data_IF_399337667835
#
_entry.id   IF_399337667835
#
_cell.length_a   1.000
_cell.length_b   1.000
_cell.length_c   1.000
_cell.angle_alpha   90.00
_cell.angle_beta   90.00
_cell.angle_gamma   90.00
#
_symmetry.space_group_name_H-M   'P 1'
#
loop_
_entity.id
_entity.type
_entity.pdbx_description
1 polymer ?
#
# COMPACT_ATOMS: atom_id res chain seq x y z
N UNK A 1 -23.38 -24.18 22.37
CA UNK A 1 -22.15 -23.23 21.54
C UNK A 1 -20.79 -24.65 21.33
N UNK A 2 -21.29 -25.06 19.94
CA UNK A 2 -19.83 -25.97 19.44
C UNK A 2 -18.70 -25.57 19.23
N UNK A 3 -17.78 -25.78 19.85
CA UNK A 3 -16.09 -25.52 19.96
C UNK A 3 -15.86 -25.54 17.92
N UNK A 4 -15.52 -25.00 17.19
CA UNK A 4 -14.59 -25.22 15.79
C UNK A 4 -12.97 -26.44 16.19
N UNK A 5 -13.36 -27.53 15.50
CA UNK A 5 -11.97 -28.15 16.02
C UNK A 5 -10.75 -27.38 15.18
N UNK A 6 -9.65 -27.40 16.23
CA UNK A 6 -8.35 -27.10 15.96
C UNK A 6 -7.97 -28.84 14.98
N UNK A 7 -8.21 -28.59 13.61
CA UNK A 7 -7.38 -30.04 13.24
C UNK A 7 -6.26 -29.72 13.15
N UNK A 8 -5.68 -31.11 13.63
CA UNK A 8 -4.25 -31.40 13.92
C UNK A 8 -3.87 -32.06 12.17
N UNK A 9 -3.29 -31.24 11.62
CA UNK A 9 -2.55 -31.48 10.40
C UNK A 9 -1.59 -32.55 10.90
N UNK A 10 -1.13 -33.65 11.07
CA UNK A 10 -0.15 -34.40 10.95
C UNK A 10 0.58 -34.10 9.43
N UNK A 11 1.27 -33.16 9.07
CA UNK A 11 1.84 -33.76 8.05
C UNK A 11 3.10 -35.02 8.41
N UNK A 12 2.75 -35.91 8.05
CA UNK A 12 3.42 -37.24 7.91
C UNK A 12 4.44 -37.35 6.07
N UNK A 13 5.56 -36.37 6.23
CA UNK A 13 5.78 -36.59 5.35
C UNK A 13 7.32 -35.89 4.78
N UNK A 14 8.28 -35.79 5.64
CA UNK A 14 9.41 -35.74 6.36
C UNK A 14 10.59 -36.12 6.78
N UNK A 15 10.54 -37.68 6.55
CA UNK A 15 11.51 -38.60 6.65
C UNK A 15 12.31 -39.03 5.79
N UNK A 16 12.88 -38.07 4.73
CA UNK A 16 14.61 -38.52 4.34
C UNK A 16 15.52 -36.97 4.02
N UNK A 17 15.69 -36.73 5.11
CA UNK A 17 17.33 -35.83 5.00
C UNK A 17 17.56 -36.05 6.54
N UNK A 18 18.00 -37.03 7.10
CA UNK A 18 18.93 -36.97 8.61
C UNK A 18 20.16 -38.20 8.03
N UNK A 19 20.96 -36.86 7.41
CA UNK A 19 22.14 -37.31 7.41
C UNK A 19 23.17 -36.05 6.85
N UNK A 20 23.28 -34.75 7.37
CA UNK A 20 24.15 -33.90 7.65
C UNK A 20 23.68 -33.22 9.10
N UNK A 21 24.46 -33.54 10.36
CA UNK A 21 24.67 -33.02 11.21
C UNK A 21 24.78 -31.29 11.63
N UNK A 22 23.38 -30.59 10.90
CA UNK A 22 23.10 -28.89 11.32
C UNK A 22 21.55 -29.53 11.95
N UNK A 23 21.20 -29.08 13.12
CA UNK A 23 19.94 -29.36 13.39
C UNK A 23 19.05 -27.77 13.18
N UNK A 24 18.59 -28.20 11.95
CA UNK A 24 17.36 -27.20 11.60
C UNK A 24 16.42 -27.34 12.82
N UNK A 25 16.08 -26.06 13.23
CA UNK A 25 15.00 -25.71 14.08
C UNK A 25 13.82 -26.64 13.26
N UNK A 26 13.30 -28.06 14.07
CA UNK A 26 11.93 -28.54 13.66
C UNK A 26 10.75 -27.39 13.18
N UNK A 27 10.08 -27.38 11.91
CA UNK A 27 8.98 -26.31 11.76
C UNK A 27 8.05 -27.26 12.17
N UNK A 28 7.45 -26.60 12.80
CA UNK A 28 6.23 -27.28 13.90
C UNK A 28 5.37 -27.34 12.77
N UNK A 29 4.84 -28.02 11.69
CA UNK A 29 3.64 -28.13 10.71
C UNK A 29 2.66 -27.18 11.76
N UNK A 30 1.88 -26.75 11.07
CA UNK A 30 1.04 -25.33 10.98
C UNK A 30 -0.51 -25.81 11.71
N UNK A 31 -0.69 -26.30 12.81
CA UNK A 31 -1.46 -26.70 13.10
C UNK A 31 -2.92 -25.90 13.29
N UNK A 32 -3.21 -25.29 12.42
CA UNK A 32 -4.46 -24.39 12.24
C UNK A 32 -6.05 -24.80 12.48
N UNK A 33 -7.03 -23.77 13.20
CA UNK A 33 -8.09 -24.74 13.37
C UNK A 33 -8.40 -23.62 11.70
N UNK A 34 -9.86 -24.58 11.79
CA UNK A 34 -10.62 -23.95 11.02
C UNK A 34 -11.72 -23.46 12.03
N UNK A 35 -11.71 -21.81 11.66
CA UNK A 35 -12.48 -20.62 11.94
C UNK A 35 -13.28 -20.70 10.67
N UNK A 36 -14.31 -21.73 11.30
CA UNK A 36 -15.96 -21.68 10.45
C UNK A 36 -16.41 -20.95 11.57
N UNK A 37 -16.02 -19.45 12.03
CA UNK A 37 -16.81 -18.69 12.59
C UNK A 37 -18.16 -18.63 11.62
N UNK A 38 -18.80 -18.83 11.70
CA UNK A 38 -20.38 -17.87 11.67
C UNK A 38 -20.05 -17.01 12.35
N UNK A 39 -20.16 -15.62 11.65
CA UNK A 39 -20.60 -14.64 12.41
C UNK A 39 -21.67 -14.42 13.49
N UNK A 40 -21.11 -14.12 14.74
CA UNK A 40 -22.28 -14.35 15.45
C UNK A 40 -23.57 -13.56 15.08
N UNK A 41 -25.08 -13.61 14.84
CA UNK A 41 -25.84 -12.98 14.39
C UNK A 41 -26.29 -11.57 14.92
N UNK A 42 -25.63 -11.01 14.50
CA UNK A 42 -25.53 -9.05 14.89
C UNK A 42 -26.77 -8.74 14.90
N UNK A 43 -27.52 -8.30 16.20
CA UNK A 43 -28.55 -8.13 16.57
C UNK A 43 -28.97 -6.98 15.48
N UNK A 44 -29.69 -6.62 14.35
CA UNK A 44 -30.75 -5.56 13.88
C UNK A 44 -30.21 -4.04 14.37
N UNK A 45 -30.00 -3.99 15.60
CA UNK A 45 -29.83 -2.74 16.30
C UNK A 45 -28.84 -2.44 16.42
N UNK A 46 -27.71 -3.20 16.04
CA UNK A 46 -26.45 -2.67 15.92
C UNK A 46 -25.59 -2.53 14.10
N UNK A 47 -26.35 -2.29 13.76
CA UNK A 47 -25.93 -2.02 12.55
C UNK A 47 -25.28 -0.49 12.35
N UNK A 48 -23.98 -0.71 11.85
CA UNK A 48 -23.08 0.38 11.57
C UNK A 48 -23.31 1.58 11.70
N UNK A 49 -22.79 3.01 12.42
CA UNK A 49 -23.58 3.91 12.53
C UNK A 49 -22.87 4.69 10.89
N UNK A 50 -24.82 5.14 10.28
CA UNK A 50 -24.46 6.05 9.44
C UNK A 50 -23.56 7.27 9.29
N UNK A 51 -22.25 6.97 8.76
CA UNK A 51 -21.26 7.89 8.67
C UNK A 51 -22.30 9.20 7.61
N UNK A 52 -21.78 9.95 8.55
CA UNK A 52 -22.58 11.25 7.97
C UNK A 52 -22.35 11.42 6.77
N UNK A 53 -22.10 11.41 5.40
CA UNK A 53 -21.56 11.85 4.68
C UNK A 53 -20.97 13.26 4.46
N UNK A 54 -19.36 13.18 4.56
CA UNK A 54 -19.00 14.25 4.62
C UNK A 54 -19.15 15.30 3.36
N UNK A 55 -19.54 16.11 3.29
CA UNK A 55 -19.80 16.97 1.65
C UNK A 55 -18.56 17.11 1.18
N UNK A 56 -18.71 16.77 -0.24
CA UNK A 56 -17.84 17.29 -1.24
C UNK A 56 -16.73 15.45 -1.53
N UNK A 57 -17.11 15.26 -2.02
CA UNK A 57 -16.20 14.05 -2.93
C UNK A 57 -15.28 14.80 -3.81
N UNK A 58 -14.70 15.05 -3.10
CA UNK A 58 -13.48 15.82 -4.22
C UNK A 58 -12.83 14.71 -4.51
N UNK A 59 -13.04 14.44 -6.08
CA UNK A 59 -12.48 13.18 -6.12
C UNK A 59 -10.44 12.87 -6.42
N UNK A 60 -11.01 11.76 -5.12
CA UNK A 60 -9.24 11.42 -4.83
C UNK A 60 -8.67 10.80 -5.85
N UNK A 61 -7.81 11.82 -6.60
CA UNK A 61 -6.68 11.86 -7.41
C UNK A 61 -5.88 10.91 -6.53
N UNK A 62 -6.12 9.30 -6.56
CA UNK A 62 -5.14 8.30 -6.66
C UNK A 62 -4.83 8.05 -8.21
N UNK A 63 -3.54 7.36 -8.07
CA UNK A 63 -3.14 6.20 -9.03
C UNK A 63 -3.85 5.18 -9.12
N UNK A 64 -3.20 4.46 -10.58
CA UNK A 64 -4.10 3.01 -10.84
C UNK A 64 -4.02 2.31 -9.54
N UNK A 65 -4.26 1.90 -8.49
CA UNK A 65 -4.25 0.88 -7.43
C UNK A 65 -3.77 -0.59 -7.76
N UNK A 66 -3.40 -1.33 -7.27
CA UNK A 66 -3.30 -2.62 -7.38
C UNK A 66 -3.33 -3.35 -6.01
N UNK A 67 -3.91 -4.73 -6.13
CA UNK A 67 -4.13 -5.51 -4.91
C UNK A 67 -3.68 -7.00 -5.28
N UNK A 68 -3.35 -7.60 -4.46
CA UNK A 68 -2.95 -9.29 -4.49
C UNK A 68 -3.52 -9.35 -3.23
N UNK A 69 -4.71 -10.38 -4.00
CA UNK A 69 -5.28 -11.59 -2.41
C UNK A 69 -4.66 -12.62 -2.69
N UNK A 70 -4.40 -13.19 -1.54
CA UNK A 70 -3.88 -14.83 -1.28
C UNK A 70 -4.69 -15.51 -0.10
N UNK A 71 -4.87 -16.66 -0.95
CA UNK A 71 -6.14 -18.07 0.12
C UNK A 71 -4.91 -18.88 -0.07
N UNK A 72 -4.21 -19.51 1.90
CA UNK A 72 -3.95 -20.84 1.17
C UNK A 72 -4.80 -21.83 1.87
N UNK A 73 -4.15 -23.06 1.83
CA UNK A 73 -5.05 -24.41 1.80
C UNK A 73 -5.34 -24.15 3.59
N UNK A 74 -6.61 -24.49 4.03
CA UNK A 74 -7.05 -24.64 5.29
C UNK A 74 -6.67 -26.13 5.51
N UNK A 75 -8.30 -26.87 4.68
CA UNK A 75 -8.87 -27.68 4.86
C UNK A 75 -8.37 -28.63 3.44
N UNK A 76 -7.52 -28.35 2.85
CA UNK A 76 -7.33 -28.84 1.43
C UNK A 76 -7.63 -27.68 0.91
N UNK A 77 -7.85 -27.93 -1.43
CA UNK A 77 -7.73 -26.98 -1.97
C UNK A 77 -8.91 -26.90 -2.00
N UNK A 78 -10.15 -27.54 -1.65
CA UNK A 78 -11.69 -27.67 -2.06
C UNK A 78 -12.18 -27.97 -0.20
N UNK A 79 -11.62 -27.50 0.52
CA UNK A 79 -11.98 -27.93 1.76
C UNK A 79 -13.28 -26.81 2.40
N UNK A 80 -14.19 -26.95 3.48
CA UNK A 80 -14.98 -25.97 3.84
C UNK A 80 -14.20 -24.71 4.46
N UNK A 81 -13.50 -24.84 5.05
CA UNK A 81 -12.53 -23.20 5.55
C UNK A 81 -12.17 -22.94 4.51
N UNK A 82 -11.17 -23.69 3.48
CA UNK A 82 -10.77 -22.90 2.44
C UNK A 82 -11.83 -22.03 1.83
N UNK A 83 -12.81 -22.60 1.35
CA UNK A 83 -13.73 -22.35 0.76
C UNK A 83 -14.25 -20.57 1.50
N UNK A 84 -14.78 -21.12 2.70
CA UNK A 84 -15.46 -20.19 3.21
C UNK A 84 -14.51 -18.66 3.37
N UNK A 85 -12.55 -18.79 3.36
CA UNK A 85 -11.73 -17.73 2.88
C UNK A 85 -11.99 -17.32 1.76
N UNK A 86 -12.15 -18.34 0.76
CA UNK A 86 -11.73 -17.71 -0.55
C UNK A 86 -12.95 -16.72 -0.77
N UNK A 87 -14.75 -17.22 0.02
CA UNK A 87 -15.57 -16.47 -0.45
C UNK A 87 -15.87 -15.16 0.39
N UNK A 88 -15.12 -14.94 1.73
CA UNK A 88 -14.07 -13.53 2.37
C UNK A 88 -13.52 -12.93 1.56
N UNK A 89 -12.38 -13.18 0.84
CA UNK A 89 -11.38 -12.73 0.24
C UNK A 89 -12.64 -11.83 -1.23
N UNK A 90 -13.26 -12.82 -1.82
CA UNK A 90 -14.33 -12.37 -3.11
C UNK A 90 -15.48 -10.77 -2.33
N UNK A 91 -15.74 -11.33 -1.37
CA UNK A 91 -16.21 -10.01 -0.95
C UNK A 91 -14.95 -8.87 -0.79
N UNK A 92 -13.70 -8.50 -0.18
CA UNK A 92 -13.51 -7.68 -0.30
C UNK A 92 -12.33 -7.63 -1.85
N UNK A 93 -12.30 -8.15 -2.54
CA UNK A 93 -11.82 -8.31 -3.90
C UNK A 93 -12.92 -7.39 -4.71
N UNK A 94 -14.24 -7.82 -4.77
CA UNK A 94 -15.28 -7.17 -5.12
C UNK A 94 -15.48 -5.48 -4.85
N UNK A 95 -15.07 -5.06 -3.42
CA UNK A 95 -15.39 -3.92 -3.08
C UNK A 95 -14.23 -3.43 -3.49
N UNK A 96 -12.81 -3.64 -3.27
CA UNK A 96 -11.16 -3.29 -3.80
C UNK A 96 -11.99 -2.77 -5.69
N UNK A 97 -13.23 -3.60 -6.83
CA UNK A 97 -12.78 -3.51 -7.97
C UNK A 97 -13.88 -2.40 -8.06
N UNK A 98 -14.98 -2.73 -7.59
CA UNK A 98 -15.90 -1.51 -7.31
C UNK A 98 -15.10 0.09 -7.38
N UNK A 99 -13.76 0.12 -6.57
CA UNK A 99 -13.09 1.48 -6.34
C UNK A 99 -12.06 1.47 -7.60
N UNK A 100 -11.95 0.67 -8.27
CA UNK A 100 -11.32 1.11 -9.61
C UNK A 100 -9.57 0.17 -9.39
N UNK A 101 -9.74 -0.69 -8.48
CA UNK A 101 -8.17 -1.11 -7.68
C UNK A 101 -8.02 -2.51 -9.03
N UNK A 102 -7.16 -2.32 -9.46
CA UNK A 102 -6.66 -4.13 -10.44
C UNK A 102 -6.52 -5.09 -9.00
N UNK A 103 -7.32 -5.74 -9.30
CA UNK A 103 -7.20 -7.05 -8.14
C UNK A 103 -6.32 -8.38 -9.00
N UNK A 104 -5.51 -8.37 -8.09
CA UNK A 104 -4.97 -10.02 -8.53
C UNK A 104 -5.19 -11.06 -7.24
N UNK A 105 -5.48 -12.17 -8.04
CA UNK A 105 -5.83 -13.37 -6.96
C UNK A 105 -5.36 -14.29 -7.41
N UNK A 106 -4.86 -15.14 -6.44
CA UNK A 106 -3.57 -16.33 -6.07
C UNK A 106 -4.69 -17.13 -4.84
N UNK A 107 -5.62 -17.95 -5.18
CA UNK A 107 -6.32 -18.95 -3.95
C UNK A 107 -5.80 -20.19 -4.33
N UNK A 108 -5.52 -21.07 -3.93
CA UNK A 108 -5.33 -22.39 -3.85
C UNK A 108 -6.27 -23.29 -4.37
N UNK A 109 -6.35 -24.19 -5.55
CA UNK A 109 -4.54 -24.34 -5.98
C UNK A 109 -3.84 -23.76 -6.85
N UNK A 110 -4.65 -22.27 -7.14
CA UNK A 110 -3.96 -21.70 -7.90
C UNK A 110 -2.70 -20.39 -7.26
N UNK A 111 -1.44 -20.21 -8.10
CA UNK A 111 -0.53 -19.12 -8.09
C UNK A 111 0.30 -20.05 -7.07
N UNK A 112 1.94 -20.11 -7.52
CA UNK A 112 2.97 -20.43 -6.91
C UNK A 112 3.46 -18.88 -6.30
N UNK A 113 4.47 -18.93 -5.55
CA UNK A 113 5.51 -17.77 -5.21
C UNK A 113 5.61 -17.20 -6.00
N UNK A 114 6.27 -17.76 -7.10
CA UNK A 114 7.45 -16.79 -8.48
C UNK A 114 6.22 -15.78 -8.80
N UNK A 115 4.84 -16.55 -9.07
CA UNK A 115 4.31 -15.61 -9.57
C UNK A 115 3.15 -14.47 -8.47
N UNK A 116 2.96 -14.68 -7.34
CA UNK A 116 2.56 -13.93 -6.39
C UNK A 116 3.72 -12.58 -6.16
N UNK A 117 5.30 -13.28 -5.88
CA UNK A 117 6.04 -11.73 -5.97
C UNK A 117 5.99 -10.96 -7.24
N UNK A 118 5.58 -12.12 -8.65
CA UNK A 118 5.68 -10.90 -9.71
C UNK A 118 4.38 -10.21 -9.66
N UNK A 119 3.48 -10.39 -9.28
CA UNK A 119 2.13 -9.27 -9.13
C UNK A 119 2.50 -8.59 -7.94
N UNK A 120 2.70 -8.73 -6.73
CA UNK A 120 2.99 -7.79 -5.46
C UNK A 120 4.02 -6.79 -5.63
N UNK A 121 4.78 -7.16 -7.56
CA UNK A 121 5.80 -5.65 -7.24
C UNK A 121 4.98 -4.29 -7.51
N UNK A 122 4.87 -3.41 -5.99
CA UNK A 122 4.91 -2.09 -6.77
C UNK A 122 2.66 -2.57 -6.40
N UNK A 123 2.41 -3.21 -5.46
CA UNK A 123 1.04 -3.83 -5.13
C UNK A 123 0.92 -2.82 -4.05
N UNK A 124 -0.12 -2.24 -3.97
CA UNK A 124 -0.76 -1.33 -2.92
C UNK A 124 -1.58 -1.59 -1.55
N UNK A 125 -1.83 -2.37 -1.80
CA UNK A 125 -2.80 -3.53 -0.75
C UNK A 125 -1.96 -5.35 -1.39
N UNK A 126 -2.05 -5.96 -0.40
CA UNK A 126 -1.75 -7.20 0.27
C UNK A 126 -2.46 -8.10 0.63
N UNK A 127 -3.66 -8.71 0.87
CA UNK A 127 -4.08 -9.64 1.69
C UNK A 127 -4.28 -11.53 1.74
N UNK A 128 -4.23 -12.09 2.96
CA UNK A 128 -3.92 -13.00 3.01
C UNK A 128 -5.07 -13.58 3.87
N UNK A 129 -5.87 -14.92 3.58
CA UNK A 129 -6.48 -15.73 4.41
C UNK A 129 -5.86 -16.97 4.28
N UNK A 130 -6.15 -17.61 5.20
CA UNK A 130 -5.45 -18.77 5.61
C UNK A 130 -4.47 -19.34 7.33
N UNK A 131 -3.80 -20.52 6.92
CA UNK A 131 -3.03 -20.89 8.50
C UNK A 131 -2.51 -19.51 8.62
N UNK A 132 -2.62 -19.00 10.41
CA UNK A 132 -1.13 -18.27 10.88
C UNK A 132 0.01 -19.47 10.79
N UNK A 133 1.14 -19.19 10.80
CA UNK A 133 1.93 -19.83 10.66
C UNK A 133 2.89 -19.42 12.24
N UNK A 134 3.85 -21.07 12.43
CA UNK A 134 4.43 -20.54 13.70
C UNK A 134 5.83 -21.74 13.73
N UNK A 135 6.84 -20.73 13.96
CA UNK A 135 8.79 -21.70 14.01
C UNK A 135 9.19 -22.31 15.13
N UNK A 136 8.21 -22.09 15.96
CA UNK A 136 9.00 -23.03 17.34
C UNK A 136 8.06 -23.42 18.23
N UNK A 137 8.27 -23.92 19.28
CA UNK A 137 7.60 -24.90 20.21
C UNK A 137 6.62 -23.92 21.08
N UNK A 138 5.64 -24.19 21.18
CA UNK A 138 4.45 -23.51 21.94
C UNK A 138 5.09 -23.74 23.61
N UNK A 139 4.40 -22.89 24.71
CA UNK A 139 3.37 -22.16 24.55
C UNK A 139 3.60 -20.77 23.94
N UNK A 140 4.78 -20.35 23.65
CA UNK A 140 5.23 -19.33 23.16
C UNK A 140 5.98 -19.09 21.81
N UNK A 141 5.10 -19.71 20.84
CA UNK A 141 6.13 -19.53 19.18
C UNK A 141 6.51 -18.65 18.85
N UNK A 142 7.76 -18.60 18.19
CA UNK A 142 8.16 -17.10 17.28
C UNK A 142 7.10 -18.17 16.39
N UNK A 143 5.77 -16.57 15.72
CA UNK A 143 5.02 -16.28 14.37
C UNK A 143 5.58 -15.71 13.68
N UNK A 144 4.42 -15.87 12.60
CA UNK A 144 4.71 -15.16 11.21
C UNK A 144 4.80 -15.45 9.70
N UNK A 145 4.42 -15.14 8.43
CA UNK A 145 4.56 -15.68 7.69
C UNK A 145 2.96 -16.36 7.19
N UNK A 146 2.67 -17.11 5.58
CA UNK A 146 1.68 -17.40 5.56
C UNK A 146 2.48 -18.80 4.57
N UNK A 147 0.69 -19.44 4.42
CA UNK A 147 1.17 -20.79 3.50
C UNK A 147 0.36 -20.74 2.41
N UNK A 148 1.18 -20.53 1.33
CA UNK A 148 0.42 -20.41 -0.05
C UNK A 148 0.97 -21.65 -0.82
N UNK A 149 -0.17 -22.57 -1.42
CA UNK A 149 -0.47 -23.52 -2.15
C UNK A 149 0.46 -24.84 -0.74
N UNK A 150 1.34 -25.25 -1.50
CA UNK A 150 2.82 -26.50 -0.79
C UNK A 150 3.94 -25.53 -0.24
N UNK A 151 3.92 -24.22 -0.17
CA UNK A 151 4.78 -23.39 0.23
C UNK A 151 4.63 -22.78 1.86
N UNK A 152 5.42 -22.75 2.44
CA UNK A 152 5.55 -22.13 3.93
C UNK A 152 6.25 -20.68 3.32
N UNK A 153 5.89 -19.72 3.65
CA UNK A 153 6.74 -18.12 3.51
C UNK A 153 7.23 -17.75 5.07
N UNK A 154 8.19 -17.31 5.22
CA UNK A 154 8.80 -17.56 6.23
C UNK A 154 8.99 -15.54 6.49
N UNK A 155 8.70 -14.66 7.67
CA UNK A 155 9.52 -13.59 7.70
C UNK A 155 10.20 -12.89 6.74
N UNK A 156 11.50 -13.40 6.69
CA UNK A 156 12.75 -13.90 5.84
C UNK A 156 12.50 -13.43 4.83
N UNK A 157 11.47 -14.63 3.72
CA UNK A 157 11.30 -14.30 2.26
C UNK A 157 10.44 -13.04 1.96
N UNK A 158 9.43 -13.03 3.23
CA UNK A 158 8.58 -11.74 2.93
C UNK A 158 9.59 -10.40 2.59
N UNK A 159 10.53 -10.47 4.00
CA UNK A 159 11.92 -9.26 3.72
C UNK A 159 12.38 -9.15 2.34
N UNK A 160 12.88 -10.08 1.87
CA UNK A 160 13.44 -10.46 0.68
C UNK A 160 13.09 -10.45 -0.93
N UNK A 161 11.82 -11.21 -0.81
CA UNK A 161 11.46 -11.25 -1.82
C UNK A 161 9.51 -10.45 -2.60
N UNK A 162 9.09 -9.54 -1.63
CA UNK A 162 8.60 -8.97 -1.73
C UNK A 162 8.45 -7.66 -1.82
N UNK A 163 8.17 -6.92 -2.92
CA UNK A 163 8.23 -5.49 -3.35
C UNK A 163 7.09 -4.74 -3.79
N UNK A 164 6.17 -4.87 -2.57
CA UNK A 164 5.01 -4.12 -2.48
C UNK A 164 5.44 -2.27 -2.76
N UNK A 165 4.65 -1.81 -2.66
CA UNK A 165 4.36 -0.51 -3.25
C UNK A 165 5.09 0.41 -1.64
N UNK A 166 6.06 1.50 -1.20
CA UNK A 166 5.95 1.91 -0.49
C UNK A 166 4.44 2.68 0.71
N UNK A 167 4.43 2.25 1.41
CA UNK A 167 3.11 2.62 2.16
C UNK A 167 1.76 1.33 1.72
N UNK A 168 1.69 0.30 1.38
CA UNK A 168 1.07 -1.00 1.05
C UNK A 168 0.68 -0.91 2.44
N UNK A 169 -0.94 -0.99 2.70
CA UNK A 169 -1.86 -2.13 3.28
C UNK A 169 -1.82 -2.83 3.35
N UNK A 170 -0.96 -3.87 4.50
CA UNK A 170 -1.69 -5.80 4.57
C UNK A 170 -2.77 -5.61 5.51
N UNK A 171 -3.66 -6.69 4.52
CA UNK A 171 -4.85 -7.37 5.71
C UNK A 171 -4.83 -8.81 5.66
N UNK A 172 -5.07 -9.37 7.19
CA UNK A 172 -5.11 -10.67 7.46
C UNK A 172 -6.68 -10.96 7.84
N UNK A 173 -6.71 -11.96 7.06
CA UNK A 173 -8.13 -12.98 7.41
C UNK A 173 -8.02 -14.42 7.85
N UNK A 174 -8.45 -14.36 9.53
CA UNK A 174 -8.36 -16.21 10.06
C UNK A 174 -7.13 -16.56 10.08
N UNK A 175 -6.26 -16.04 10.01
CA UNK A 175 -4.81 -16.21 10.34
C UNK A 175 -4.59 -16.72 11.45
N UNK A 176 -4.35 -18.04 12.96
CA UNK A 176 -3.90 -17.56 13.76
C UNK A 176 -2.69 -16.83 14.02
N UNK A 177 -2.62 -16.34 15.26
CA UNK A 177 -1.77 -15.50 15.72
C UNK A 177 -1.80 -14.32 15.24
N UNK A 178 -2.16 -13.95 13.98
CA UNK A 178 -1.74 -12.17 13.25
C UNK A 178 -2.57 -11.39 13.88
N UNK A 179 -3.78 -11.99 15.21
CA UNK A 179 -4.69 -10.73 16.03
C UNK A 179 -3.91 -11.18 16.76
N UNK A 180 -3.22 -11.54 17.74
CA UNK A 180 -3.05 -12.07 18.55
C UNK A 180 -2.93 -13.62 19.21
N UNK A 181 -4.24 -14.18 19.11
CA UNK A 181 -4.58 -15.18 19.70
C UNK A 181 -4.87 -16.49 18.62
N UNK A 182 -4.58 -17.81 18.68
CA UNK A 182 -5.04 -19.23 17.90
C UNK A 182 -5.95 -19.78 18.44
N UNK A 183 -6.19 -20.48 17.43
CA UNK A 183 -7.19 -22.18 18.32
C UNK A 183 -6.25 -22.85 18.33
N UNK A 184 -4.80 -22.52 18.69
CA UNK A 184 -4.03 -23.67 19.63
C UNK A 184 -3.96 -23.42 20.68
N UNK A 185 -4.22 -22.22 21.34
CA UNK A 185 -3.98 -21.76 22.77
C UNK A 185 -5.47 -22.45 23.25
N UNK A 186 -4.63 -23.06 24.36
CA UNK A 186 -5.16 -23.76 25.31
C UNK A 186 -5.71 -22.95 26.94
N UNK A 187 -4.91 -22.34 26.81
CA UNK A 187 -5.12 -20.97 28.39
C UNK A 187 -5.49 -19.70 27.14
N UNK A 188 -5.75 -18.78 28.25
CA UNK A 188 -5.93 -17.25 27.78
C UNK A 188 -4.74 -16.88 27.28
N UNK A 189 -4.85 -15.95 26.10
CA UNK A 189 -3.39 -15.38 25.92
C UNK A 189 -3.25 -13.88 26.88
N UNK A 190 -1.89 -13.97 27.18
CA UNK A 190 -1.96 -12.27 28.38
C UNK A 190 -1.68 -11.20 26.85
N UNK A 191 -2.12 -10.32 27.27
CA UNK A 191 -1.53 -9.15 26.71
C UNK A 191 -0.58 -8.92 26.28
N UNK A 192 0.26 -9.00 26.96
CA UNK A 192 1.89 -9.18 27.02
C UNK A 192 2.55 -9.98 25.40
N UNK A 193 1.58 -11.55 25.35
CA UNK A 193 1.98 -12.24 24.44
C UNK A 193 1.23 -12.18 23.12
N UNK A 194 0.11 -11.53 23.05
CA UNK A 194 -0.85 -10.87 22.53
C UNK A 194 0.11 -9.76 21.63
N UNK A 195 0.61 -9.20 22.05
CA UNK A 195 1.34 -8.04 21.53
C UNK A 195 2.61 -8.43 21.04
N UNK A 196 3.01 -9.41 21.44
CA UNK A 196 4.90 -10.21 20.95
C UNK A 196 4.26 -10.61 19.51
N UNK A 197 3.26 -11.42 19.49
CA UNK A 197 2.63 -12.21 18.36
C UNK A 197 2.30 -11.36 17.05
N UNK A 198 1.45 -10.26 17.82
CA UNK A 198 1.33 -9.23 16.52
C UNK A 198 2.18 -8.43 16.22
N UNK A 199 3.17 -8.23 16.46
CA UNK A 199 4.63 -7.49 16.44
C UNK A 199 5.23 -8.27 15.59
N UNK A 200 5.59 -9.67 15.95
CA UNK A 200 6.23 -10.70 14.87
C UNK A 200 5.38 -10.55 13.53
N UNK A 201 4.56 -10.48 13.63
CA UNK A 201 3.77 -11.09 12.16
C UNK A 201 3.64 -9.74 11.78
N UNK A 202 3.62 -8.24 11.88
CA UNK A 202 3.57 -7.54 11.02
C UNK A 202 5.15 -6.91 10.91
N UNK A 203 6.06 -7.49 11.78
CA UNK A 203 7.73 -6.83 11.71
C UNK A 203 7.96 -7.00 10.26
N UNK A 204 7.95 -7.91 9.47
CA UNK A 204 8.70 -8.46 8.26
C UNK A 204 7.64 -7.11 7.10
N UNK A 205 6.65 -6.50 7.03
CA UNK A 205 5.46 -5.95 6.30
C UNK A 205 6.24 -4.28 6.53
N UNK A 206 6.20 -4.21 7.67
CA UNK A 206 6.88 -2.94 8.38
C UNK A 206 7.92 -3.21 7.99
N UNK A 207 8.95 -3.70 7.70
CA UNK A 207 10.33 -3.18 7.36
C UNK A 207 10.47 -3.28 5.87
N UNK A 208 9.53 -3.81 5.13
CA UNK A 208 9.67 -3.45 3.64
C UNK A 208 8.60 -2.34 3.44
N UNK A 209 7.90 -1.27 4.38
CA UNK A 209 7.62 -0.12 4.12
C UNK A 209 5.97 -0.07 4.33
N UNK A 210 5.95 -0.98 5.02
CA UNK A 210 4.25 -0.95 4.76
C UNK A 210 3.46 0.24 6.12
N UNK A 211 2.38 0.64 5.56
CA UNK A 211 1.40 1.43 6.22
C UNK A 211 0.88 1.27 7.24
N UNK A 212 0.20 0.08 6.99
CA UNK A 212 -0.23 -0.41 7.94
C UNK A 212 -0.51 -2.03 7.31
N UNK A 213 -1.25 -2.80 9.07
CA UNK A 213 -1.36 -4.15 9.00
C UNK A 213 -2.70 -4.17 9.41
N UNK A 214 -3.77 -4.80 9.47
CA UNK A 214 -5.03 -5.35 10.20
C UNK A 214 -4.97 -7.26 10.10
N UNK A 215 -5.43 -7.14 11.08
CA UNK A 215 -5.71 -8.33 11.43
C UNK A 215 -6.72 -8.90 12.42
N UNK A 216 -8.01 -9.74 11.48
CA UNK A 216 -9.27 -10.27 11.63
C UNK A 216 -9.89 -11.06 11.33
N UNK A 217 -10.51 -11.58 12.34
CA UNK A 217 -11.45 -13.03 12.71
C UNK A 217 -11.98 -13.11 11.70
N UNK A 218 -13.00 -12.03 11.42
CA UNK A 218 -14.70 -11.85 11.03
C UNK A 218 -14.62 -11.79 9.35
N UNK A 219 -15.40 -12.98 8.83
CA UNK A 219 -15.76 -12.74 6.89
C UNK A 219 -15.27 -11.53 6.83
N UNK A 220 -16.63 -10.70 7.31
CA UNK A 220 -16.89 -9.24 6.53
C UNK A 220 -15.87 -8.22 6.46
N UNK A 221 -14.57 -8.67 7.42
CA UNK A 221 -13.96 -7.56 8.06
C UNK A 221 -12.81 -7.29 6.59
N UNK A 222 -12.13 -7.62 6.07
CA UNK A 222 -11.42 -6.81 5.27
C UNK A 222 -12.33 -5.87 4.24
N UNK A 223 -13.69 -6.48 3.46
CA UNK A 223 -14.03 -6.06 2.86
C UNK A 223 -15.13 -4.34 3.46
N UNK A 224 -15.63 -4.54 4.85
CA UNK A 224 -15.24 -3.38 5.60
C UNK A 224 -14.37 -2.51 5.36
N UNK A 225 -13.50 -2.91 5.99
CA UNK A 225 -12.32 -1.80 6.07
C UNK A 225 -12.22 -1.01 4.42
N UNK A 226 -11.69 -1.87 3.54
CA UNK A 226 -11.72 -1.38 2.10
C UNK A 226 -12.89 0.16 2.00
N UNK A 227 -14.29 -0.45 2.68
CA UNK A 227 -15.11 0.44 2.06
C UNK A 227 -14.84 1.45 3.01
N UNK A 228 -14.44 1.37 3.90
CA UNK A 228 -14.22 3.11 4.95
C UNK A 228 -12.40 3.34 4.63
N UNK A 229 -11.48 2.70 4.12
CA UNK A 229 -10.96 3.50 3.80
C UNK A 229 -11.14 4.00 2.35
N UNK A 230 -11.90 3.52 1.58
CA UNK A 230 -12.17 4.51 0.05
C UNK A 230 -13.09 5.48 0.62
N UNK A 231 -13.78 5.48 1.86
CA UNK A 231 -14.51 6.85 2.39
C UNK A 231 -13.35 8.02 2.47
N UNK A 232 -12.66 7.56 2.70
CA UNK A 232 -11.56 8.84 2.82
C UNK A 232 -11.19 8.59 4.59
N UNK A 233 -11.60 7.45 5.43
CA UNK A 233 -11.16 6.78 7.02
C UNK A 233 -9.81 7.05 6.98
N UNK A 234 -9.35 7.32 8.00
CA UNK A 234 -7.90 7.41 8.42
C UNK A 234 -7.83 5.67 8.89
N UNK A 235 -6.55 5.02 9.06
CA UNK A 235 -6.29 3.89 9.02
C UNK A 235 -6.72 3.34 10.66
N UNK A 236 -6.38 4.00 11.37
CA UNK A 236 -6.73 3.78 12.76
C UNK A 236 -8.38 3.93 12.65
N UNK A 237 -9.18 5.38 12.30
CA UNK A 237 -10.59 5.28 12.26
C UNK A 237 -11.05 3.96 11.61
N UNK A 238 -10.56 3.37 10.51
CA UNK A 238 -11.20 2.39 9.85
C UNK A 238 -10.91 0.83 10.76
N UNK A 239 -10.18 0.83 11.60
CA UNK A 239 -10.14 -0.58 12.82
C UNK A 239 -11.05 0.07 13.17
N UNK A 240 -10.92 1.12 14.01
CA UNK A 240 -12.34 1.53 15.64
C UNK A 240 -13.70 1.39 14.84
N UNK A 241 -14.11 1.84 13.58
CA UNK A 241 -15.44 1.12 13.48
C UNK A 241 -15.73 0.30 13.02
N UNK A 242 -14.89 -0.52 12.84
CA UNK A 242 -15.46 -1.87 12.57
C UNK A 242 -16.38 -2.31 14.17
N UNK A 243 -17.67 -3.04 13.57
CA UNK A 243 -19.15 -3.56 14.49
C UNK A 243 -18.31 -4.30 15.93
N UNK A 244 -17.14 -5.11 15.54
CA UNK A 244 -17.11 -5.57 16.82
C UNK A 244 -15.79 -5.03 17.56
N UNK A 245 -15.50 -3.75 17.47
CA UNK A 245 -14.22 -2.85 18.13
C UNK A 245 -15.28 -2.25 19.64
N UNK A 246 -14.45 -2.31 20.43
CA UNK A 246 -14.72 -2.53 21.90
C UNK A 246 -13.64 -1.53 22.39
N UNK A 247 -14.19 -0.42 22.46
CA UNK A 247 -12.73 1.01 23.24
C UNK A 247 -12.85 0.44 24.68
N UNK A 248 -13.87 -0.35 25.72
CA UNK A 248 -13.40 -0.27 26.94
C UNK A 248 -12.27 -1.78 26.90
N UNK A 249 -12.31 -2.79 25.86
CA UNK A 249 -10.87 -3.82 25.89
C UNK A 249 -9.92 -3.69 24.77
N UNK A 250 -10.06 -2.80 24.36
CA UNK A 250 -8.99 -2.24 23.12
C UNK A 250 -7.51 -1.83 23.87
N UNK A 251 -6.62 -2.42 23.69
CA UNK A 251 -5.08 -2.09 24.23
C UNK A 251 -4.83 -1.22 23.34
N UNK A 252 -3.35 -0.22 23.44
CA UNK A 252 -2.80 0.49 22.71
C UNK A 252 -1.83 0.66 23.05
N UNK A 253 -0.58 0.03 22.13
CA UNK A 253 0.67 0.31 22.52
C UNK A 253 1.56 0.98 21.17
N UNK A 254 2.71 1.50 21.41
CA UNK A 254 4.05 1.72 20.15
C UNK A 254 4.20 -0.44 19.78
N UNK A 255 4.47 0.08 18.62
CA UNK A 255 5.46 -1.41 17.88
C UNK A 255 6.78 -1.46 18.40
N UNK A 256 7.29 -2.55 19.25
CA UNK A 256 8.25 -2.51 19.79
C UNK A 256 9.65 -2.14 18.65
N UNK A 257 9.24 -2.91 17.30
CA UNK A 257 10.63 -2.66 16.66
C UNK A 257 10.56 -1.22 15.73
N UNK A 258 9.30 -1.25 15.56
CA UNK A 258 8.93 0.37 14.27
C UNK A 258 8.08 1.31 15.42
N UNK A 259 8.83 2.18 16.41
CA UNK A 259 8.58 3.22 17.33
C UNK A 259 7.36 3.74 16.56
N UNK A 260 7.35 4.53 15.22
CA UNK A 260 6.31 5.31 14.55
C UNK A 260 4.54 4.82 13.96
N UNK A 261 5.25 3.88 14.56
CA UNK A 261 3.51 3.31 13.94
C UNK A 261 2.99 2.26 15.65
N UNK A 262 2.10 2.44 15.46
CA UNK A 262 1.09 1.67 16.56
C UNK A 262 1.00 0.29 16.24
N UNK A 263 0.60 -0.46 17.93
CA UNK A 263 0.03 -1.33 17.91
C UNK A 263 -1.33 -1.75 18.96
N UNK A 264 -2.18 -2.26 18.23
CA UNK A 264 -3.53 -1.86 18.87
C UNK A 264 -4.28 -3.52 18.56
N UNK A 265 -4.71 -3.72 19.52
CA UNK A 265 -5.14 -5.08 19.71
C UNK A 265 -6.57 -4.66 20.46
N UNK A 266 -7.76 -5.88 19.92
CA UNK A 266 -8.76 -5.65 20.43
C UNK A 266 -9.24 -7.17 21.23
N UNK A 267 -10.00 -7.12 22.32
CA UNK A 267 -10.50 -8.33 23.11
C UNK A 267 -11.65 -8.66 22.83
N UNK A 268 -11.77 -10.09 22.72
CA UNK A 268 -13.09 -10.52 22.58
C UNK A 268 -13.27 -11.50 23.91
N UNK A 269 -14.36 -11.24 24.55
CA UNK A 269 -14.59 -12.57 25.44
C UNK A 269 -15.71 -13.91 25.13
N UNK A 270 -16.07 -13.88 23.98
CA UNK A 270 -17.44 -14.86 23.45
C UNK A 270 -16.68 -16.23 23.00
N UNK A 271 -14.99 -16.40 23.18
CA UNK A 271 -14.68 -17.64 22.91
C UNK A 271 -13.91 -18.46 23.79
N UNK A 272 -13.74 -19.62 23.96
CA UNK A 272 -13.50 -20.26 25.12
C UNK A 272 -11.30 -21.15 24.87
N UNK A 273 -10.88 -20.93 25.82
CA UNK A 273 -10.56 -19.72 26.75
C UNK A 273 -10.89 -18.56 25.94
N UNK A 274 -11.69 -17.80 27.37
CA UNK A 274 -11.02 -16.00 27.32
C UNK A 274 -10.42 -15.52 27.98
N UNK A 275 -9.80 -14.04 27.67
CA UNK A 275 -10.22 -13.74 25.98
C UNK A 275 -9.42 -14.25 25.04
N UNK A 276 -10.21 -13.78 24.01
CA UNK A 276 -9.21 -14.19 22.57
C UNK A 276 -8.61 -12.72 22.10
N UNK A 277 -7.75 -12.27 21.38
CA UNK A 277 -7.16 -11.24 20.53
C UNK A 277 -7.75 -12.05 19.50
N UNK A 278 -8.78 -11.10 18.50
CA UNK A 278 -8.89 -11.66 17.25
C UNK A 278 -9.21 -10.27 16.35
N UNK A 279 -8.77 -9.34 16.86
CA UNK A 279 -9.01 -7.73 16.02
C UNK A 279 -7.68 -7.06 16.19
N UNK A 280 -6.61 -6.80 15.44
CA UNK A 280 -5.18 -6.09 15.21
C UNK A 280 -5.15 -5.01 13.97
N UNK A 281 -4.19 -3.92 14.84
CA UNK A 281 -4.20 -2.88 13.97
C UNK A 281 -2.75 -2.43 13.98
N UNK A 282 -2.17 -2.25 13.07
CA UNK A 282 -0.27 -2.02 13.41
C UNK A 282 0.06 -1.10 12.52
N UNK A 283 0.37 0.20 12.73
CA UNK A 283 0.54 1.33 11.53
C UNK A 283 0.90 2.78 12.17
N UNK A 284 0.36 3.53 10.59
CA UNK A 284 0.07 5.17 11.07
C UNK A 284 -1.52 5.77 11.00
N UNK A 285 -2.00 5.46 12.61
CA UNK A 285 -3.51 5.64 12.83
C UNK A 285 -4.17 6.89 11.84
N UNK A 286 -3.09 7.74 11.79
CA UNK A 286 -3.79 8.83 10.93
C UNK A 286 -3.82 9.04 9.54
N UNK A 287 -3.34 8.15 8.94
CA UNK A 287 -3.28 8.23 7.50
C UNK A 287 -4.43 7.89 7.47
N UNK A 288 -4.97 8.45 5.56
CA UNK A 288 -5.47 8.30 4.15
C UNK A 288 -4.90 7.63 3.53
N UNK A 289 -6.10 6.64 2.60
CA UNK A 289 -5.38 6.32 0.85
C UNK A 289 -4.48 7.42 0.30
N UNK A 290 -5.25 8.86 0.88
CA UNK A 290 -5.27 10.15 -0.13
C UNK A 290 -3.15 10.37 0.53
N UNK A 291 -3.31 10.07 1.52
CA UNK A 291 -1.58 10.42 2.46
C UNK A 291 -1.24 9.60 1.75
N UNK A 292 -0.99 8.40 1.53
CA UNK A 292 -0.52 6.76 1.62
C UNK A 292 -0.28 6.77 -0.28
N UNK A 293 -0.60 7.38 -0.62
CA UNK A 293 -1.04 7.08 -2.14
C UNK A 293 -1.24 7.96 -3.26
N UNK A 294 -1.74 9.44 -2.80
CA UNK A 294 -0.81 10.04 -3.27
C UNK A 294 -0.51 10.55 -4.55
N UNK A 295 -0.98 10.75 -5.87
CA UNK A 295 0.17 11.20 -7.19
C UNK A 295 0.55 12.34 -6.41
N UNK A 296 1.93 12.54 -7.01
CA UNK A 296 2.63 13.72 -7.38
C UNK A 296 2.79 13.78 -8.89
N UNK A 297 2.10 14.64 -9.77
CA UNK A 297 2.96 14.73 -10.92
C UNK A 297 3.46 16.11 -11.21
N UNK A 298 4.35 15.83 -11.89
CA UNK A 298 5.37 17.23 -12.70
C UNK A 298 4.42 18.17 -13.84
N UNK A 299 4.27 19.42 -12.76
CA UNK A 299 4.00 20.40 -13.85
C UNK A 299 4.98 21.64 -13.86
N UNK A 300 5.32 22.13 -15.23
CA UNK A 300 5.94 23.12 -15.61
C UNK A 300 5.44 24.16 -15.80
N UNK A 301 5.50 25.45 -15.54
CA UNK A 301 5.58 26.90 -15.97
C UNK A 301 6.63 27.67 -16.64
N UNK A 302 6.10 28.43 -17.24
CA UNK A 302 5.17 28.37 -18.33
C UNK A 302 5.93 26.93 -19.15
N UNK A 303 4.48 26.39 -20.17
CA UNK A 303 4.86 25.35 -20.87
C UNK A 303 5.31 25.52 -22.43
N UNK A 304 5.43 26.94 -22.33
CA UNK A 304 5.63 27.14 -23.96
C UNK A 304 6.14 29.13 -23.20
N UNK A 305 7.57 29.13 -24.42
CA UNK A 305 7.96 30.50 -24.67
C UNK A 305 7.88 30.70 -26.38
N UNK A 306 7.39 32.67 -25.79
CA UNK A 306 7.88 32.70 -27.83
C UNK A 306 7.68 34.47 -27.03
N UNK A 307 8.15 34.76 -28.55
CA UNK A 307 8.70 36.64 -28.44
C UNK A 307 9.80 36.44 -30.03
N UNK A 308 9.06 38.02 -30.30
CA UNK A 308 9.26 38.96 -31.57
C UNK A 308 10.93 39.28 -30.67
N UNK A 309 11.70 39.28 -32.28
CA UNK A 309 13.08 40.50 -31.59
C UNK A 309 13.49 40.95 -32.66
N UNK A 310 14.19 42.38 -33.00
CA UNK A 310 15.22 42.12 -34.04
C UNK A 310 16.58 41.39 -33.98
N UNK A 311 17.05 41.45 -35.26
CA UNK A 311 18.53 40.70 -35.95
C UNK A 311 19.14 41.76 -34.77
N UNK A 312 20.54 41.26 -33.81
CA UNK A 312 21.31 42.01 -32.88
C UNK A 312 20.65 42.09 -31.69
N UNK A 313 19.55 41.97 -31.27
CA UNK A 313 18.66 41.91 -29.87
C UNK A 313 19.64 40.85 -28.74
N UNK A 314 19.75 41.73 -27.71
CA UNK A 314 20.37 41.00 -26.82
C UNK A 314 19.67 39.55 -26.75
N UNK A 315 20.52 38.39 -25.80
CA UNK A 315 19.43 37.27 -25.50
C UNK A 315 18.57 37.54 -24.45
N UNK A 316 17.63 36.60 -24.23
CA UNK A 316 16.46 36.98 -23.35
C UNK A 316 16.43 35.58 -22.50
N UNK A 317 16.39 35.87 -20.93
CA UNK A 317 16.36 34.72 -20.02
C UNK A 317 14.63 34.62 -19.65
N UNK A 318 14.77 33.59 -19.22
CA UNK A 318 13.12 33.06 -19.27
C UNK A 318 13.05 31.73 -17.78
N UNK A 319 12.72 32.20 -16.77
CA UNK A 319 12.23 31.11 -15.94
C UNK A 319 11.46 30.24 -16.22
N UNK A 320 11.76 28.77 -16.01
CA UNK A 320 10.84 27.37 -16.06
C UNK A 320 10.99 27.00 -14.53
N UNK A 321 9.71 27.21 -13.93
CA UNK A 321 9.74 26.24 -12.79
C UNK A 321 9.31 25.31 -13.06
N UNK A 322 9.82 24.28 -12.53
CA UNK A 322 9.53 22.43 -12.36
C UNK A 322 9.25 22.52 -10.77
N UNK A 323 7.53 22.40 -10.57
CA UNK A 323 7.04 22.61 -9.60
C UNK A 323 6.40 20.70 -9.63
N UNK A 324 6.34 20.40 -8.04
CA UNK A 324 5.96 19.49 -7.64
C UNK A 324 3.98 19.27 -7.36
N UNK A 325 3.01 18.89 -8.21
CA UNK A 325 1.47 18.74 -7.64
C UNK A 325 1.01 17.63 -7.23
N UNK A 326 1.54 17.65 -5.78
CA UNK A 326 1.46 16.44 -4.44
C UNK A 326 2.54 16.46 -3.82
N UNK A 327 2.44 15.68 -2.48
CA UNK A 327 2.67 15.96 -1.65
C UNK A 327 4.60 15.52 -1.78
N UNK A 328 4.56 14.81 -2.83
CA UNK A 328 6.12 13.90 -3.22
C UNK A 328 7.23 14.57 -3.93
N UNK A 329 8.50 15.40 -3.12
CA UNK A 329 9.35 16.06 -4.10
C UNK A 329 10.23 15.47 -5.13
N UNK A 330 10.38 15.58 -6.08
CA UNK A 330 11.48 14.60 -7.03
C UNK A 330 12.42 15.38 -7.68
N UNK A 331 13.53 15.00 -8.18
CA UNK A 331 14.79 15.18 -8.54
C UNK A 331 13.98 14.83 -10.53
N UNK A 332 14.73 15.91 -11.14
CA UNK A 332 14.39 16.29 -12.64
C UNK A 332 15.77 16.55 -13.36
N UNK A 333 15.65 16.02 -14.58
CA UNK A 333 16.64 16.66 -15.14
C UNK A 333 15.95 17.00 -16.55
N UNK A 334 16.84 17.89 -17.03
CA UNK A 334 16.44 18.75 -18.73
C UNK A 334 17.57 18.88 -19.61
N UNK A 335 17.15 18.87 -20.78
CA UNK A 335 18.19 18.82 -21.92
C UNK A 335 17.08 19.72 -23.02
N UNK A 336 18.36 19.82 -24.14
CA UNK A 336 17.99 20.62 -25.13
C UNK A 336 18.58 20.33 -26.79
N UNK A 337 18.60 20.11 -27.44
CA UNK A 337 19.37 19.86 -28.73
C UNK A 337 19.84 21.42 -29.54
N UNK A 338 18.73 22.40 -28.63
CA UNK A 338 19.02 23.64 -29.49
C UNK A 338 20.28 24.25 -29.67
N UNK A 339 21.11 24.29 -30.03
CA UNK A 339 22.54 24.95 -30.03
C UNK A 339 22.69 26.42 -29.59
N UNK A 340 21.32 27.19 -29.61
CA UNK A 340 20.47 28.91 -30.09
C UNK A 340 19.45 28.93 -28.13
N UNK A 341 19.75 28.02 -27.49
CA UNK A 341 19.30 27.76 -26.06
C UNK A 341 20.66 27.47 -25.18
N UNK A 342 20.54 27.81 -23.81
CA UNK A 342 21.61 27.76 -22.54
C UNK A 342 20.56 27.45 -21.48
N UNK A 343 20.61 26.36 -21.33
CA UNK A 343 19.98 26.23 -19.60
C UNK A 343 21.16 26.47 -18.67
N UNK A 344 20.38 27.22 -17.36
CA UNK A 344 21.18 27.38 -16.19
C UNK A 344 21.74 26.68 -15.60
N UNK A 345 21.17 25.19 -15.87
CA UNK A 345 21.23 23.93 -15.08
C UNK A 345 20.80 22.59 -15.97
N UNK A 346 21.40 21.31 -15.99
CA UNK A 346 20.94 20.21 -16.86
C UNK A 346 19.86 19.33 -15.59
N UNK A 347 19.95 19.93 -14.15
CA UNK A 347 19.20 18.98 -13.43
C UNK A 347 18.69 19.90 -12.33
N UNK A 348 18.17 18.99 -11.62
CA UNK A 348 17.54 19.88 -9.99
C UNK A 348 16.38 19.02 -9.65
N UNK A 349 16.03 19.86 -8.45
CA UNK A 349 14.43 19.70 -7.46
C UNK A 349 13.40 20.15 -7.97
N UNK A 350 12.22 19.27 -7.81
CA UNK A 350 10.56 20.12 -7.74
C UNK A 350 10.75 21.30 -6.85
N UNK A 351 9.86 22.43 -7.05
CA UNK A 351 10.15 23.64 -6.79
C UNK A 351 11.17 24.62 -6.95
N UNK A 352 12.22 24.32 -7.58
CA UNK A 352 13.36 25.04 -8.40
C UNK A 352 13.44 24.97 -9.56
N UNK A 353 13.49 26.85 -10.19
CA UNK A 353 13.61 26.74 -11.89
C UNK A 353 15.20 26.76 -12.35
N UNK A 354 14.38 26.65 -13.54
CA UNK A 354 15.62 26.68 -14.53
C UNK A 354 15.41 28.21 -15.82
N UNK A 355 16.74 28.53 -15.89
CA UNK A 355 16.47 29.41 -16.58
C UNK A 355 17.30 29.21 -17.87
N UNK A 356 15.90 29.89 -19.08
CA UNK A 356 16.38 29.49 -20.08
C UNK A 356 17.10 30.87 -20.72
N UNK A 357 18.12 30.65 -21.47
CA UNK A 357 18.39 31.99 -21.93
C UNK A 357 19.02 31.54 -23.24
N UNK A 358 18.38 32.27 -24.70
CA UNK A 358 18.19 32.32 -25.93
C UNK A 358 19.80 33.31 -26.26
N UNK A 359 20.34 32.63 -27.54
CA UNK A 359 21.53 33.39 -28.03
C UNK A 359 21.31 35.17 -28.23
N UNK A 360 22.05 35.51 -28.21
CA UNK A 360 22.26 37.17 -28.89
C UNK A 360 22.53 37.19 -30.31
N UNK A 361 22.23 37.79 -31.08
CA UNK A 361 22.51 38.15 -32.51
C UNK A 361 21.87 37.43 -33.08
N UNK A 362 21.02 36.22 -32.90
CA UNK A 362 20.05 35.50 -33.83
C UNK A 362 19.81 36.24 -35.36
N UNK A 363 20.37 35.47 -36.62
CA UNK A 363 19.89 36.08 -37.87
C UNK A 363 18.31 35.85 -38.00
N UNK A 364 18.12 36.84 -39.11
CA UNK A 364 16.43 37.09 -39.00
C UNK A 364 15.65 35.37 -39.52
N UNK A 365 14.99 34.80 -39.27
CA UNK A 365 14.45 33.92 -39.30
C UNK A 365 13.26 32.99 -38.40
N UNK A 366 12.44 32.12 -38.34
CA UNK A 366 12.04 31.46 -37.27
C UNK A 366 13.08 30.45 -36.10
N UNK A 367 13.07 30.43 -35.23
CA UNK A 367 13.81 29.53 -34.57
C UNK A 367 12.83 28.44 -33.51
N UNK A 368 12.84 27.06 -33.57
CA UNK A 368 11.83 26.29 -32.89
C UNK A 368 12.72 25.42 -32.27
N UNK A 369 12.14 25.45 -31.21
CA UNK A 369 13.18 24.30 -30.22
C UNK A 369 12.01 23.69 -28.75
N UNK A 370 12.91 22.57 -28.68
CA UNK A 370 12.03 21.70 -27.24
C UNK A 370 13.10 21.62 -26.06
N UNK A 371 12.66 21.96 -24.71
CA UNK A 371 13.20 21.78 -23.82
C UNK A 371 12.22 20.11 -23.34
N UNK A 372 13.19 19.19 -22.95
CA UNK A 372 12.52 18.25 -22.60
C UNK A 372 12.72 18.01 -21.03
N UNK A 373 12.20 17.89 -20.11
CA UNK A 373 12.31 17.67 -18.48
C UNK A 373 11.64 16.78 -18.25
N UNK A 374 12.39 15.88 -17.73
CA UNK A 374 12.14 14.40 -16.92
C UNK A 374 12.23 14.11 -16.02
N UNK A 375 11.38 13.93 -14.76
CA UNK A 375 11.32 13.38 -13.31
C UNK A 375 12.21 12.33 -13.37
N UNK A 376 13.43 12.02 -12.41
CA UNK A 376 13.91 11.19 -12.82
C UNK A 376 13.14 9.46 -11.61
N UNK A 377 12.46 9.97 -10.67
CA UNK A 377 11.46 8.92 -9.98
C UNK A 377 10.42 8.18 -11.19
N UNK A 378 10.09 6.63 -11.01
CA UNK A 378 8.77 6.02 -11.82
C UNK A 378 7.65 6.46 -11.55
N UNK A 379 7.31 6.98 -10.44
CA UNK A 379 6.23 7.05 -9.46
C UNK A 379 5.40 8.45 -10.12
N UNK A 380 6.41 9.92 -10.36
CA UNK A 380 5.63 10.77 -10.92
C UNK A 380 5.10 10.92 -12.20
N UNK A 381 3.71 11.18 -11.81
CA UNK A 381 2.51 11.48 -13.25
C UNK A 381 2.71 12.67 -14.20
N UNK A 382 2.71 12.69 -15.12
CA UNK A 382 3.26 13.73 -16.65
C UNK A 382 5.07 14.07 -15.99
N UNK A 383 5.71 12.51 -16.10
CA UNK A 383 7.21 12.91 -15.68
C UNK A 383 7.98 12.90 -16.54
N UNK A 384 7.75 13.41 -17.80
CA UNK A 384 8.29 13.88 -19.17
C UNK A 384 7.12 14.52 -19.59
N UNK A 385 7.64 16.48 -19.62
CA UNK A 385 7.18 17.50 -20.22
C UNK A 385 7.95 17.88 -20.94
N UNK A 386 7.59 18.93 -22.09
CA UNK A 386 8.11 19.75 -23.10
C UNK A 386 7.98 20.94 -22.86
N UNK A 387 9.07 22.41 -23.00
CA UNK A 387 8.45 23.37 -22.85
C UNK A 387 9.21 23.80 -24.55
N UNK A 388 8.03 24.23 -24.94
CA UNK A 388 8.16 24.72 -26.42
C UNK A 388 8.83 26.55 -26.24
N UNK A 389 10.18 26.51 -27.32
CA UNK A 389 10.50 27.42 -27.04
C UNK A 389 10.65 28.14 -28.87
N UNK A 390 9.30 29.32 -28.82
CA UNK A 390 9.55 29.93 -30.26
C UNK A 390 9.90 31.29 -30.58
N UNK A 391 11.07 32.08 -31.15
CA UNK A 391 11.41 32.83 -31.51
C UNK A 391 11.39 33.27 -33.10
N UNK A 392 11.22 34.80 -33.06
CA UNK A 392 10.48 34.80 -34.51
C UNK A 392 11.87 36.27 -34.53
N UNK A 393 12.80 36.39 -35.27
CA UNK A 393 13.66 37.63 -35.47
C UNK A 393 13.32 38.14 -37.20
N UNK A 394 12.37 39.47 -36.73
CA UNK A 394 11.86 40.00 -37.65
C UNK A 394 12.81 41.26 -38.33
N UNK A 395 12.82 42.08 -39.13
CA UNK A 395 13.23 43.18 -39.52
C UNK A 395 13.06 44.38 -38.45
N UNK A 396 12.19 44.21 -38.03
CA UNK A 396 11.10 45.53 -37.60
C UNK A 396 10.26 45.32 -36.59
N UNK A 397 10.29 45.00 -35.02
CA UNK A 397 9.12 44.92 -33.95
C UNK A 397 8.15 46.30 -34.27
N UNK A 398 6.63 46.14 -34.39
CA UNK A 398 5.75 47.36 -34.28
C UNK A 398 5.53 46.98 -32.91
N UNK A 399 5.39 47.74 -31.82
CA UNK A 399 4.79 48.25 -30.62
C UNK A 399 3.42 48.47 -31.18
N UNK A 400 2.47 47.14 -30.76
CA UNK A 400 1.06 47.20 -30.88
C UNK A 400 0.38 48.48 -29.33
N UNK A 401 0.18 49.60 -29.49
CA UNK A 401 -0.36 50.17 -28.43
C UNK A 401 -1.75 49.60 -28.28
N UNK A 402 -1.90 48.58 -27.58
CA UNK A 402 -3.31 48.68 -27.14
C UNK A 402 -4.23 49.80 -25.94
N UNK A 403 -4.63 50.66 -26.37
CA UNK A 403 -5.24 51.50 -25.92
C UNK A 403 -5.91 50.67 -24.47
N UNK A 404 -5.46 51.05 -23.04
CA UNK A 404 -6.16 50.14 -21.55
C UNK A 404 -7.67 50.93 -21.86
N UNK A 405 -8.40 50.63 -22.23
CA UNK A 405 -9.61 51.54 -22.09
C UNK A 405 -10.92 50.92 -21.24
N UNK A 406 -10.67 52.24 -20.29
CA UNK A 406 -11.03 52.30 -18.74
C UNK A 406 -12.39 51.74 -18.58
N UNK A 407 -12.37 50.89 -17.84
CA UNK A 407 -14.61 50.27 -17.22
C UNK A 407 -13.69 50.11 -16.01
#
# INVERSE_FOLDING_TARGET
MIRPPCHRALMTGIALLALLGAAFPAIAAPAGPHITAHPPRVPASLAAPRAEAGTDASTLRLPQLKAVLLVGPIDGDDGAGTNASKASMELAAAELEAHGVTVHRFYTPDGNWEQIKAAATGAHFLFYGGHGIYWSEMPYPNVGGFLVKDKFISPDEIRGDLALHPNAIIMLHGACFSAGSSGNDTISVTSAEAQRRVAQYSDPFLDIGAAGYYANWFDTALQTYVRYLFQGMTLGATYESFWDFNPATAERYLHPDHPEAVLWLDKDYWYDPPPQYNNAFVGRPGATLEDLFQVTAMQITPAAIAYLAEPAAPGRTFAVRVAADGPNPFSWTASTEATWLTLSRTSGQSGEELSVTTASGLPLGAYHASIRIVADESHIEDREQTVEVDVRIVEKVYGAYLPLGSR
#
